data_IF_259394535202
#
_entry.id   IF_259394535202
#
_cell.length_a   1.000
_cell.length_b   1.000
_cell.length_c   1.000
_cell.angle_alpha   90.00
_cell.angle_beta   90.00
_cell.angle_gamma   90.00
#
_symmetry.space_group_name_H-M   'P 1'
#
loop_
_entity.id
_entity.type
_entity.pdbx_description
1 polymer ?
#
# COMPACT_ATOMS: atom_id res chain seq x y z
N UNK A 1 0.19 -20.43 11.05
CA UNK A 1 0.84 -19.93 9.63
C UNK A 1 -0.66 -18.64 9.95
N UNK A 2 -0.13 -17.26 10.05
CA UNK A 2 -0.64 -16.10 10.84
C UNK A 2 -2.11 -15.48 9.28
N UNK A 3 -3.30 -15.51 9.64
CA UNK A 3 -4.56 -14.96 8.04
C UNK A 3 -3.63 -14.51 7.23
N UNK A 4 -2.72 -15.09 6.62
CA UNK A 4 -2.53 -14.74 5.12
C UNK A 4 -2.35 -15.57 4.43
N UNK A 5 -3.38 -14.95 3.29
CA UNK A 5 -4.10 -15.77 2.02
C UNK A 5 -3.38 -15.15 1.12
N UNK A 6 -3.72 -15.92 -0.32
CA UNK A 6 -2.75 -15.32 -1.43
C UNK A 6 -3.81 -14.10 -1.85
N UNK A 7 -3.05 -13.24 -2.76
CA UNK A 7 -4.01 -12.32 -2.91
C UNK A 7 -4.85 -12.80 -4.02
N UNK A 8 -4.87 -13.89 -4.93
CA UNK A 8 -5.87 -14.41 -5.91
C UNK A 8 -7.39 -14.62 -4.79
N UNK A 9 -7.44 -14.34 -3.85
CA UNK A 9 -8.30 -14.86 -3.00
C UNK A 9 -9.13 -13.25 -2.58
N UNK A 10 -8.33 -12.40 -2.78
CA UNK A 10 -8.59 -10.79 -2.83
C UNK A 10 -9.31 -10.38 -4.04
N UNK A 11 -8.90 -10.79 -5.22
CA UNK A 11 -9.12 -10.79 -6.37
C UNK A 11 -10.26 -11.75 -6.33
N UNK A 12 -10.89 -12.76 -6.06
CA UNK A 12 -12.03 -13.13 -5.96
C UNK A 12 -13.30 -12.84 -5.92
N UNK A 13 -12.83 -12.31 -3.93
CA UNK A 13 -13.87 -11.66 -3.20
C UNK A 13 -14.43 -10.37 -3.76
N UNK A 14 -13.23 -9.26 -4.14
CA UNK A 14 -13.55 -8.30 -4.90
C UNK A 14 -14.50 -8.60 -6.47
N UNK A 15 -14.12 -9.58 -7.47
CA UNK A 15 -15.15 -9.85 -8.73
C UNK A 15 -16.35 -10.45 -8.01
N UNK A 16 -16.85 -11.06 -6.55
CA UNK A 16 -17.72 -11.87 -6.36
C UNK A 16 -18.69 -10.31 -5.66
N UNK A 17 -17.94 -9.76 -5.17
CA UNK A 17 -18.62 -8.41 -4.58
C UNK A 17 -19.15 -7.54 -5.17
N UNK A 18 -18.77 -7.16 -6.69
CA UNK A 18 -19.45 -6.17 -7.80
C UNK A 18 -20.39 -7.04 -8.63
N UNK A 19 -20.49 -8.05 -8.51
CA UNK A 19 -21.83 -8.61 -8.97
C UNK A 19 -22.37 -8.81 -8.13
N UNK A 20 -22.68 -8.84 -6.78
CA UNK A 20 -23.36 -9.40 -5.40
C UNK A 20 -24.10 -8.05 -4.92
N UNK A 21 -23.53 -6.90 -5.17
CA UNK A 21 -24.29 -5.76 -4.67
C UNK A 21 -24.42 -4.77 -5.39
N UNK A 22 -26.11 -4.48 -5.10
CA UNK A 22 -27.04 -3.92 -6.06
C UNK A 22 -27.38 -2.43 -5.48
N UNK A 23 -27.24 -1.23 -6.36
CA UNK A 23 -27.73 -0.42 -6.20
C UNK A 23 -28.72 -0.07 -7.36
N UNK A 24 -30.10 0.51 -6.43
CA UNK A 24 -31.33 1.16 -7.76
C UNK A 24 -31.68 -0.28 -8.61
N UNK A 25 -31.23 -1.54 -8.45
CA UNK A 25 -31.71 -2.56 -9.27
C UNK A 25 -30.57 -3.10 -9.99
N UNK A 26 -29.64 -2.48 -10.13
CA UNK A 26 -28.16 -2.55 -10.89
C UNK A 26 -27.24 -3.32 -10.12
N UNK A 27 -26.54 -4.49 -10.61
CA UNK A 27 -24.97 -4.81 -9.58
C UNK A 27 -23.90 -3.80 -9.71
N UNK A 28 -23.21 -3.54 -8.83
CA UNK A 28 -21.97 -2.57 -9.29
C UNK A 28 -21.31 -3.02 -10.44
N UNK A 29 -21.25 -3.95 -11.15
CA UNK A 29 -20.18 -4.00 -12.13
C UNK A 29 -21.50 -3.88 -13.43
N UNK A 30 -22.23 -3.88 -13.95
CA UNK A 30 -22.99 -3.02 -14.67
C UNK A 30 -23.39 -1.62 -14.73
N UNK A 31 -22.58 -0.84 -13.53
CA UNK A 31 -22.64 0.08 -13.37
C UNK A 31 -21.00 1.20 -13.61
N UNK A 32 -20.12 -0.13 -14.06
CA UNK A 32 -18.37 0.23 -14.10
C UNK A 32 -18.70 0.43 -16.05
N UNK A 33 -18.34 1.05 -16.36
CA UNK A 33 -17.42 1.66 -18.11
C UNK A 33 -15.82 0.59 -17.98
N UNK A 34 -16.06 -0.31 -18.26
CA UNK A 34 -14.51 -1.01 -18.30
C UNK A 34 -14.21 -0.70 -19.84
N UNK A 35 -12.50 -0.42 -20.19
CA UNK A 35 -12.13 -0.04 -21.25
C UNK A 35 -11.90 1.02 -21.59
N UNK A 36 -12.14 2.33 -20.35
CA UNK A 36 -12.40 3.69 -20.63
C UNK A 36 -10.78 4.53 -19.72
N UNK A 37 -9.99 5.16 -20.39
CA UNK A 37 -9.12 6.07 -19.56
C UNK A 37 -9.85 7.31 -19.80
N UNK A 38 -9.86 7.84 -18.54
CA UNK A 38 -10.12 9.44 -17.96
C UNK A 38 -8.55 9.86 -18.18
N UNK A 39 -8.88 11.18 -19.12
CA UNK A 39 -7.51 11.83 -19.62
C UNK A 39 -7.00 13.14 -18.93
N UNK A 40 -8.52 13.97 -18.45
CA UNK A 40 -8.49 14.72 -17.96
C UNK A 40 -9.97 15.76 -17.13
N UNK A 41 -9.46 16.43 -15.97
CA UNK A 41 -11.07 16.03 -15.77
C UNK A 41 -11.02 17.89 -15.35
N UNK A 42 -12.35 18.50 -15.63
CA UNK A 42 -12.19 19.68 -15.57
C UNK A 42 -13.43 20.63 -14.92
N UNK A 43 -13.74 21.31 -14.22
CA UNK A 43 -15.12 21.69 -13.59
C UNK A 43 -15.47 23.03 -14.49
N UNK A 44 -17.09 22.81 -14.98
CA UNK A 44 -17.10 23.91 -15.94
C UNK A 44 -19.11 24.32 -15.19
N UNK A 45 -18.71 25.55 -14.74
CA UNK A 45 -20.20 25.88 -13.87
C UNK A 45 -20.30 24.73 -12.73
N UNK A 46 -21.46 24.20 -12.69
CA UNK A 46 -22.24 23.21 -11.36
C UNK A 46 -21.73 21.69 -12.22
N UNK A 47 -20.98 21.68 -13.29
CA UNK A 47 -20.70 20.37 -13.78
C UNK A 47 -18.83 19.62 -13.40
N UNK A 48 -18.88 18.58 -13.49
CA UNK A 48 -17.35 17.97 -13.87
C UNK A 48 -17.47 17.46 -15.18
N UNK A 49 -16.70 17.76 -15.96
CA UNK A 49 -16.50 16.95 -17.84
C UNK A 49 -15.24 16.28 -17.29
N UNK A 50 -15.31 15.43 -18.20
CA UNK A 50 -14.03 14.48 -18.07
C UNK A 50 -13.68 13.80 -19.34
N UNK A 51 -12.44 13.95 -19.97
CA UNK A 51 -12.35 13.63 -21.06
C UNK A 51 -12.07 12.15 -21.28
N UNK A 52 -12.17 11.73 -21.81
CA UNK A 52 -12.24 10.12 -21.75
C UNK A 52 -11.99 9.95 -23.59
N UNK A 53 -10.81 8.26 -23.31
CA UNK A 53 -10.59 7.36 -24.52
C UNK A 53 -10.72 6.07 -24.69
N UNK A 54 -11.41 5.71 -25.42
CA UNK A 54 -11.11 3.86 -25.24
C UNK A 54 -10.05 3.19 -25.12
N UNK A 55 -10.12 1.99 -24.95
CA UNK A 55 -8.98 1.08 -24.88
C UNK A 55 -7.70 0.86 -26.29
N UNK A 56 -8.64 0.86 -27.26
CA UNK A 56 -8.28 0.43 -28.61
C UNK A 56 -8.12 2.54 -28.86
N UNK A 57 -6.62 2.22 -29.40
CA UNK A 57 -6.73 3.81 -29.73
C UNK A 57 -6.89 4.69 -30.82
N UNK A 58 -8.47 4.31 -31.44
CA UNK A 58 -8.74 4.99 -32.28
C UNK A 58 -9.08 6.50 -31.23
N UNK A 59 -9.23 7.46 -32.15
CA UNK A 59 -9.05 9.05 -31.98
C UNK A 59 -10.53 9.20 -31.61
N UNK A 60 -11.46 8.26 -30.62
CA UNK A 60 -12.52 7.89 -30.27
C UNK A 60 -12.48 9.11 -28.98
N UNK A 61 -12.34 10.36 -28.86
CA UNK A 61 -12.16 10.99 -27.56
C UNK A 61 -13.95 11.12 -27.49
N UNK A 62 -14.30 10.82 -26.06
CA UNK A 62 -15.91 10.92 -25.30
C UNK A 62 -15.68 11.92 -24.41
N UNK A 63 -16.88 12.87 -24.15
CA UNK A 63 -16.80 13.59 -23.18
C UNK A 63 -17.84 12.87 -22.19
N UNK A 64 -17.47 13.18 -20.81
CA UNK A 64 -18.71 12.35 -19.99
C UNK A 64 -18.84 13.79 -18.57
N UNK A 65 -20.40 14.14 -18.57
CA UNK A 65 -20.05 14.63 -17.37
C UNK A 65 -21.20 14.32 -16.30
N UNK A 66 -20.56 15.01 -15.25
CA UNK A 66 -21.20 14.40 -13.73
C UNK A 66 -21.34 15.49 -13.01
N UNK A 67 -22.49 15.96 -12.10
CA UNK A 67 -22.67 16.59 -10.58
C UNK A 67 -21.34 16.34 -9.65
N UNK A 68 -21.23 15.64 -9.50
CA UNK A 68 -20.19 15.07 -8.24
C UNK A 68 -18.84 14.09 -8.67
N UNK A 69 -17.78 14.33 -8.32
CA UNK A 69 -16.86 13.41 -8.78
C UNK A 69 -15.82 12.72 -7.01
N UNK A 70 -15.96 11.67 -7.36
CA UNK A 70 -14.99 10.39 -6.73
C UNK A 70 -13.81 9.98 -7.01
N UNK A 71 -12.76 10.67 -6.78
CA UNK A 71 -11.30 10.42 -7.64
C UNK A 71 -11.11 8.61 -6.56
N UNK A 72 -11.08 7.47 -7.42
CA UNK A 72 -10.30 6.60 -7.16
C UNK A 72 -9.40 5.47 -7.50
N UNK A 73 -8.77 6.57 -8.28
CA UNK A 73 -7.55 5.95 -9.06
C UNK A 73 -6.37 5.11 -8.61
N UNK A 74 -6.24 4.94 -7.34
CA UNK A 74 -4.95 4.19 -6.50
C UNK A 74 -4.10 5.79 -6.66
N UNK A 75 -3.10 5.10 -5.99
CA UNK A 75 -1.54 5.54 -5.79
C UNK A 75 -0.11 5.40 -6.36
N UNK A 76 -0.68 3.75 -6.26
CA UNK A 76 0.72 2.89 -6.06
C UNK A 76 1.12 2.56 -7.40
N UNK A 77 1.12 3.07 -8.59
CA UNK A 77 0.77 2.51 -9.84
C UNK A 77 1.88 3.95 -10.44
N UNK A 78 2.31 4.82 -10.10
CA UNK A 78 3.22 5.78 -10.84
C UNK A 78 4.40 5.30 -10.41
N UNK A 79 5.04 4.92 -11.06
CA UNK A 79 6.71 4.56 -10.35
C UNK A 79 7.57 5.88 -10.51
N UNK A 80 8.44 6.01 -9.34
CA UNK A 80 9.57 7.49 -8.84
C UNK A 80 10.97 6.41 -9.03
N UNK A 81 11.89 6.74 -9.98
CA UNK A 81 12.92 6.34 -9.50
C UNK A 81 13.98 7.19 -8.91
N UNK A 82 14.73 7.09 -7.86
CA UNK A 82 15.96 8.11 -7.52
C UNK A 82 16.59 8.47 -8.83
N UNK A 83 17.49 9.56 -8.22
CA UNK A 83 18.23 9.76 -9.46
C UNK A 83 19.63 9.16 -8.75
N UNK A 84 20.19 8.05 -9.65
CA UNK A 84 21.27 7.48 -9.62
C UNK A 84 22.54 7.56 -10.28
N UNK A 85 23.23 8.64 -9.61
CA UNK A 85 24.80 8.86 -10.00
C UNK A 85 25.59 7.28 -10.64
N UNK A 86 25.49 7.31 -12.41
CA UNK A 86 26.39 6.33 -12.55
C UNK A 86 25.21 5.23 -13.07
N UNK A 87 24.08 5.57 -12.91
CA UNK A 87 22.88 4.24 -13.70
C UNK A 87 23.31 3.53 -15.03
N UNK A 88 23.35 4.79 -15.80
CA UNK A 88 24.39 4.36 -17.23
C UNK A 88 24.71 3.49 -17.56
N UNK A 89 26.04 3.92 -16.19
CA UNK A 89 27.08 2.97 -16.47
C UNK A 89 27.29 1.40 -15.96
N UNK A 90 26.26 1.24 -15.02
CA UNK A 90 26.17 0.27 -14.28
C UNK A 90 25.41 -0.81 -14.96
N UNK A 91 26.53 -1.91 -15.34
CA UNK A 91 26.51 -3.00 -16.57
C UNK A 91 25.29 -4.53 -15.54
N UNK A 92 24.93 -4.01 -15.02
CA UNK A 92 23.72 -5.14 -13.96
C UNK A 92 22.51 -4.40 -14.23
N UNK A 93 21.36 -5.24 -14.02
CA UNK A 93 19.89 -4.56 -14.47
C UNK A 93 19.59 -3.97 -13.10
N UNK A 94 18.64 -3.33 -13.28
CA UNK A 94 17.83 -2.16 -12.42
C UNK A 94 16.36 -2.05 -13.22
N UNK A 95 15.55 -2.95 -11.97
CA UNK A 95 14.21 -2.67 -12.43
C UNK A 95 13.64 -2.32 -10.96
N UNK A 96 12.28 -1.67 -11.07
CA UNK A 96 11.43 -1.25 -9.80
C UNK A 96 10.34 -2.15 -9.33
N UNK A 97 10.00 -2.00 -8.16
CA UNK A 97 9.35 -2.84 -7.06
C UNK A 97 8.07 -3.93 -8.00
N UNK A 98 7.79 -2.74 -9.06
CA UNK A 98 6.58 -2.62 -10.05
C UNK A 98 6.46 -4.38 -11.01
N UNK A 99 7.78 -4.03 -11.40
CA UNK A 99 8.19 -5.46 -12.32
C UNK A 99 8.72 -6.56 -11.71
N UNK A 100 9.21 -6.75 -10.45
CA UNK A 100 9.53 -7.52 -9.50
C UNK A 100 8.92 -8.40 -9.61
N UNK A 101 7.61 -8.80 -9.80
CA UNK A 101 7.10 -10.11 -9.65
C UNK A 101 6.85 -10.86 -10.86
N UNK A 102 6.81 -9.85 -12.12
CA UNK A 102 7.08 -10.56 -13.84
C UNK A 102 8.48 -10.85 -14.00
N UNK A 103 9.32 -10.10 -13.50
CA UNK A 103 11.05 -10.25 -13.72
C UNK A 103 11.45 -11.71 -13.16
N UNK A 104 12.30 -12.28 -14.16
CA UNK A 104 13.14 -13.34 -14.33
C UNK A 104 14.25 -13.46 -12.70
N UNK A 105 14.21 -11.93 -12.33
CA UNK A 105 15.19 -11.58 -11.10
C UNK A 105 15.39 -12.79 -10.22
N UNK A 106 14.36 -13.33 -9.30
CA UNK A 106 14.84 -14.09 -8.60
C UNK A 106 14.88 -15.77 -8.98
N UNK A 107 14.66 -16.21 -10.34
CA UNK A 107 14.65 -17.39 -10.47
C UNK A 107 15.93 -17.40 -11.14
N UNK A 108 16.51 -16.17 -12.18
CA UNK A 108 17.52 -16.19 -12.98
C UNK A 108 19.19 -16.81 -11.98
N UNK A 109 19.55 -17.91 -12.19
CA UNK A 109 20.83 -18.22 -11.66
C UNK A 109 21.92 -17.47 -11.80
N UNK A 110 22.47 -17.06 -12.62
CA UNK A 110 23.16 -16.16 -13.32
C UNK A 110 23.29 -14.66 -11.94
N UNK A 111 22.47 -14.27 -11.46
CA UNK A 111 22.17 -12.83 -10.29
C UNK A 111 22.23 -13.88 -9.42
N UNK A 112 23.57 -13.39 -8.75
CA UNK A 112 23.81 -14.23 -7.37
C UNK A 112 23.81 -12.81 -6.45
N UNK A 113 23.65 -11.45 -6.78
CA UNK A 113 23.92 -10.20 -5.66
C UNK A 113 22.85 -9.58 -6.05
N UNK A 114 21.73 -9.61 -5.28
CA UNK A 114 20.37 -7.92 -5.14
C UNK A 114 20.58 -6.83 -4.59
N UNK A 115 20.53 -5.71 -4.95
CA UNK A 115 20.85 -4.88 -3.57
C UNK A 115 18.95 -3.98 -4.59
N UNK A 116 18.83 -3.66 -2.77
CA UNK A 116 17.21 -3.45 -2.74
C UNK A 116 17.32 -2.35 -2.04
N UNK A 117 17.00 -1.10 -2.72
CA UNK A 117 17.04 0.43 -2.24
C UNK A 117 15.43 0.67 -2.14
N UNK A 118 15.37 1.04 -0.71
CA UNK A 118 14.23 1.52 0.18
C UNK A 118 14.19 0.52 1.59
N UNK A 119 13.23 1.18 2.26
CA UNK A 119 12.67 0.67 3.55
C UNK A 119 11.48 0.42 3.92
N UNK A 120 10.29 0.35 3.31
CA UNK A 120 9.02 -0.22 2.97
C UNK A 120 8.44 -1.52 2.93
N UNK A 121 7.55 -1.96 3.16
CA UNK A 121 6.86 -2.74 2.70
C UNK A 121 7.67 -3.89 1.28
N UNK A 122 7.00 -2.91 0.44
CA UNK A 122 7.74 -3.71 -0.67
C UNK A 122 9.29 -4.18 -0.93
N UNK A 123 10.25 -3.06 -0.28
CA UNK A 123 11.39 -3.93 -0.36
C UNK A 123 11.45 -4.90 0.78
N UNK A 124 10.76 -4.91 1.78
CA UNK A 124 11.05 -6.02 2.70
C UNK A 124 10.56 -7.61 1.63
N UNK A 125 9.34 -7.52 0.97
CA UNK A 125 8.90 -8.21 0.42
C UNK A 125 9.63 -8.62 -0.61
N UNK A 126 10.85 -7.90 -1.44
CA UNK A 126 11.98 -7.97 -2.14
C UNK A 126 12.77 -8.86 -2.01
N UNK A 127 13.13 -8.25 -0.50
CA UNK A 127 14.40 -8.96 -0.04
C UNK A 127 14.03 -10.19 0.64
N UNK A 128 12.85 -10.47 0.65
CA UNK A 128 12.43 -11.96 1.67
C UNK A 128 12.72 -12.34 0.55
N UNK A 129 11.92 -12.57 -1.00
CA UNK A 129 11.83 -13.54 -2.28
C UNK A 129 13.35 -13.61 -2.79
N UNK A 130 14.34 -12.79 -2.75
CA UNK A 130 15.24 -12.76 -2.83
C UNK A 130 15.87 -13.41 -1.89
N UNK A 131 16.30 -13.24 -0.72
CA UNK A 131 17.12 -13.99 0.24
C UNK A 131 16.85 -15.76 -0.23
N UNK A 132 15.54 -16.10 -0.05
CA UNK A 132 14.35 -17.33 -0.34
C UNK A 132 14.64 -18.22 -1.65
N UNK A 133 15.36 -17.48 -2.40
CA UNK A 133 15.93 -17.76 -3.80
C UNK A 133 17.34 -18.35 -3.60
N UNK A 134 17.72 -18.12 -2.36
CA UNK A 134 19.40 -18.56 -2.15
C UNK A 134 20.29 -17.41 -2.71
N UNK A 135 19.43 -15.60 -2.89
CA UNK A 135 20.57 -14.81 -3.37
C UNK A 135 21.85 -14.10 -2.60
N UNK A 136 22.04 -13.56 -2.34
CA UNK A 136 22.97 -12.66 -1.49
C UNK A 136 22.31 -11.06 -1.83
N UNK A 137 22.03 -10.93 -0.58
CA UNK A 137 20.92 -9.14 -0.37
C UNK A 137 21.61 -8.40 0.04
N UNK A 138 21.72 -7.18 -0.62
CA UNK A 138 22.34 -5.72 -0.06
C UNK A 138 21.44 -4.95 0.02
N UNK A 139 20.42 -4.57 1.44
CA UNK A 139 19.72 -4.14 1.59
C UNK A 139 19.83 -2.73 2.21
N UNK A 140 19.22 -1.36 1.29
CA UNK A 140 20.18 -0.55 1.39
C UNK A 140 19.22 0.64 1.88
N UNK A 141 19.37 1.12 3.03
CA UNK A 141 18.02 1.71 3.66
C UNK A 141 19.04 3.15 3.69
N UNK A 142 18.10 4.55 3.49
CA UNK A 142 18.42 6.07 3.69
C UNK A 142 18.16 6.09 5.08
N UNK A 143 18.85 6.82 5.68
CA UNK A 143 18.65 7.68 7.11
C UNK A 143 17.49 8.39 7.00
N UNK A 144 16.97 8.39 8.37
CA UNK A 144 15.18 9.34 8.24
C UNK A 144 15.57 10.93 7.50
N UNK A 145 14.56 11.37 7.20
CA UNK A 145 15.00 13.12 6.48
C UNK A 145 13.86 13.16 5.47
N UNK A 146 13.55 14.22 4.67
CA UNK A 146 12.68 14.62 3.88
C UNK A 146 12.36 13.08 2.68
N UNK A 147 11.00 13.48 3.24
CA UNK A 147 10.13 11.94 2.08
C UNK A 147 10.40 10.36 2.52
N UNK A 148 11.04 10.24 3.96
CA UNK A 148 11.19 9.15 4.47
C UNK A 148 11.26 8.43 5.82
N UNK A 149 10.39 8.12 6.24
CA UNK A 149 10.95 7.82 7.80
C UNK A 149 11.95 7.04 7.96
N UNK A 150 12.92 6.69 7.13
CA UNK A 150 13.66 5.70 7.38
C UNK A 150 13.67 4.30 7.51
N UNK A 151 14.06 3.12 8.43
CA UNK A 151 13.58 1.67 8.21
C UNK A 151 12.41 1.96 8.42
N UNK A 152 11.50 0.50 7.69
CA UNK A 152 9.89 0.70 7.68
C UNK A 152 10.04 -0.15 9.73
N UNK A 153 8.92 0.07 10.15
CA UNK A 153 8.66 -1.13 11.53
C UNK A 153 8.04 -2.54 11.66
N UNK A 154 9.53 -3.17 11.34
CA UNK A 154 8.80 -4.73 11.31
C UNK A 154 8.51 -5.36 12.34
N UNK A 155 6.90 -5.31 12.68
CA UNK A 155 6.37 -6.08 13.91
C UNK A 155 7.06 -7.08 13.79
N UNK A 156 7.05 -8.13 14.73
CA UNK A 156 7.58 -9.40 14.71
C UNK A 156 5.76 -9.98 14.52
N UNK A 157 5.56 -11.39 13.61
CA UNK A 157 4.63 -11.66 13.55
C UNK A 157 3.91 -12.60 14.42
N UNK A 158 4.72 -13.11 15.52
CA UNK A 158 4.63 -14.31 16.41
C UNK A 158 5.03 -13.51 18.22
N UNK A 159 4.33 -12.49 17.70
CA UNK A 159 4.16 -11.83 18.98
C UNK A 159 3.19 -12.52 19.87
N UNK A 160 2.73 -13.08 21.32
CA UNK A 160 1.92 -13.51 21.89
C UNK A 160 1.07 -12.95 22.40
N UNK A 161 -0.33 -12.40 21.96
CA UNK A 161 -1.40 -11.68 21.99
C UNK A 161 -2.39 -13.14 22.37
N UNK A 162 -3.84 -12.19 23.35
CA UNK A 162 -4.76 -13.11 23.38
C UNK A 162 -5.48 -12.78 22.65
N UNK A 163 -5.51 -12.12 21.11
CA UNK A 163 -5.83 -12.46 19.88
C UNK A 163 -5.24 -13.44 18.75
N UNK A 164 -5.77 -13.87 17.81
CA UNK A 164 -5.78 -14.70 16.59
C UNK A 164 -4.20 -14.41 16.05
N UNK A 165 -4.35 -13.10 15.62
CA UNK A 165 -2.98 -12.76 15.38
C UNK A 165 -2.51 -11.34 15.57
N UNK A 166 -1.22 -10.75 15.82
CA UNK A 166 -1.09 -9.32 16.47
C UNK A 166 -1.57 -8.36 15.52
N UNK A 167 -2.01 -8.72 14.34
CA UNK A 167 -2.74 -7.64 13.63
C UNK A 167 -4.30 -7.04 14.01
N UNK A 168 -4.67 -8.26 14.25
CA UNK A 168 -6.12 -8.37 15.00
C UNK A 168 -6.04 -7.50 16.33
N UNK A 169 -4.83 -7.96 17.38
CA UNK A 169 -4.55 -7.28 18.70
C UNK A 169 -4.87 -5.74 18.73
N UNK A 170 -3.66 -5.25 17.43
CA UNK A 170 -2.71 -4.13 17.05
C UNK A 170 -4.54 -3.22 16.60
N UNK A 171 -5.81 -3.72 16.39
CA UNK A 171 -6.63 -3.01 15.50
C UNK A 171 -7.86 -3.19 16.66
N UNK A 172 -7.36 -3.32 17.63
CA UNK A 172 -8.04 -3.47 19.24
C UNK A 172 -8.82 -1.84 20.00
N UNK A 173 -9.82 -1.50 20.18
CA UNK A 173 -10.28 -0.50 20.76
C UNK A 173 -9.60 0.13 21.55
N UNK A 174 -9.19 -1.24 22.31
CA UNK A 174 -8.06 -1.01 23.63
C UNK A 174 -6.77 -0.65 23.56
N UNK A 175 -6.17 -1.09 22.21
CA UNK A 175 -4.66 -0.99 21.74
C UNK A 175 -4.91 0.93 21.20
N UNK A 176 -6.08 1.16 20.63
CA UNK A 176 -6.37 2.38 20.15
C UNK A 176 -6.36 3.32 21.21
N UNK A 177 -6.11 3.27 22.68
CA UNK A 177 -6.03 3.86 23.87
C UNK A 177 -5.01 4.18 24.21
N UNK A 178 -4.07 3.41 24.10
CA UNK A 178 -2.82 2.74 24.51
C UNK A 178 -1.77 3.86 23.60
N UNK A 179 -2.13 4.44 22.41
CA UNK A 179 -1.12 5.10 21.22
C UNK A 179 -2.07 6.53 21.64
N UNK A 180 -0.95 7.44 21.71
CA UNK A 180 -1.70 9.09 21.46
C UNK A 180 -1.94 9.07 19.90
N UNK A 181 -2.91 9.72 20.11
CA UNK A 181 -3.90 10.23 18.76
C UNK A 181 -4.84 11.17 19.07
N UNK A 182 -4.00 12.35 18.19
CA UNK A 182 -5.34 13.20 18.19
C UNK A 182 -6.68 13.14 17.62
N UNK A 183 -7.00 11.99 17.07
CA UNK A 183 -8.62 11.87 16.42
C UNK A 183 -9.15 10.99 17.60
N UNK A 184 -8.47 11.01 18.79
CA UNK A 184 -9.25 10.20 19.97
C UNK A 184 -9.86 11.25 20.66
N UNK A 185 -11.32 10.79 21.37
CA UNK A 185 -12.06 11.56 22.22
C UNK A 185 -11.28 12.21 23.32
N UNK A 186 -10.80 13.06 24.07
CA UNK A 186 -10.06 13.99 25.13
C UNK A 186 -10.94 13.07 26.53
N UNK A 187 -10.81 12.30 27.52
CA UNK A 187 -11.70 11.29 28.37
C UNK A 187 -10.74 11.31 29.31
N UNK A 188 -11.22 10.73 30.40
CA UNK A 188 -10.31 11.15 31.89
C UNK A 188 -9.17 9.36 31.46
N UNK A 189 -10.10 8.37 30.60
CA UNK A 189 -9.21 7.81 30.71
C UNK A 189 -7.81 7.60 29.25
N UNK A 190 -8.64 8.57 28.39
CA UNK A 190 -6.97 8.80 27.89
C UNK A 190 -5.75 10.05 28.46
N UNK A 191 -6.72 10.87 29.34
CA UNK A 191 -6.09 11.82 30.10
C UNK A 191 -5.24 11.13 31.57
N UNK A 192 -5.62 10.21 31.83
CA UNK A 192 -4.89 9.19 32.67
C UNK A 192 -3.27 8.91 31.93
N UNK A 193 -3.75 7.79 30.91
CA UNK A 193 -2.59 7.43 30.25
C UNK A 193 -1.61 8.47 29.95
N UNK A 194 -1.87 8.97 29.00
CA UNK A 194 -1.33 9.89 28.07
C UNK A 194 -0.95 11.31 28.84
N UNK A 195 -1.70 11.71 30.21
CA UNK A 195 -0.80 13.44 30.84
C UNK A 195 -0.40 12.71 32.31
N UNK A 196 -0.93 11.98 32.66
CA UNK A 196 -0.42 11.41 34.38
C UNK A 196 0.70 10.74 34.25
N UNK A 197 1.81 10.64 34.97
CA UNK A 197 2.70 9.83 35.73
C UNK A 197 3.16 8.46 35.19
N UNK A 198 1.99 8.27 36.11
CA UNK A 198 1.46 6.80 35.92
C UNK A 198 0.90 6.26 35.16
N UNK A 199 -0.06 6.75 34.32
CA UNK A 199 -0.10 6.17 32.65
C UNK A 199 0.95 6.46 32.07
N UNK A 200 1.45 7.26 31.66
CA UNK A 200 2.66 7.18 31.05
C UNK A 200 3.79 6.00 31.30
N UNK A 201 4.25 6.10 32.70
CA UNK A 201 4.87 4.55 33.58
C UNK A 201 4.10 3.29 32.56
N UNK A 202 2.89 3.18 32.73
CA UNK A 202 1.80 2.07 32.30
C UNK A 202 2.51 1.89 30.92
N UNK A 203 2.29 2.64 30.12
CA UNK A 203 2.79 2.44 28.11
C UNK A 203 4.09 2.30 28.27
N UNK A 204 5.07 2.64 29.09
CA UNK A 204 6.34 2.33 29.11
C UNK A 204 6.03 0.71 29.15
N UNK A 205 5.98 0.32 29.84
CA UNK A 205 6.06 -0.76 30.81
C UNK A 205 5.42 -1.81 29.35
N UNK A 206 4.28 -1.06 28.91
CA UNK A 206 3.68 -2.42 28.20
C UNK A 206 4.50 -2.14 26.69
N UNK A 207 4.93 -1.10 26.19
CA UNK A 207 5.69 -1.33 24.10
C UNK A 207 7.43 -1.19 25.01
N UNK A 208 8.15 -0.67 25.87
CA UNK A 208 9.52 -0.75 25.95
C UNK A 208 10.06 0.37 26.57
#
# INVERSE_FOLDING_TARGET
>A
MYDMFKAKYTGKYLEDYVDHVHASGQSLRDRIQFNVHVRSVEKRGNSWHLVCTGSDKTNDTRILTAARLMMANGQASITRYPNLPGRDSFGGRIIHQIDFSQSDLVKNKEIQHVAVLGGGNSAADMVYESVKAGKTVSWIIRKTGDGSTGPGVFAPANVSTPYRNPGLAAQTRIMSTLQPCFMNKDTLWSWFLHRTTYGISMIKWIFG
#
